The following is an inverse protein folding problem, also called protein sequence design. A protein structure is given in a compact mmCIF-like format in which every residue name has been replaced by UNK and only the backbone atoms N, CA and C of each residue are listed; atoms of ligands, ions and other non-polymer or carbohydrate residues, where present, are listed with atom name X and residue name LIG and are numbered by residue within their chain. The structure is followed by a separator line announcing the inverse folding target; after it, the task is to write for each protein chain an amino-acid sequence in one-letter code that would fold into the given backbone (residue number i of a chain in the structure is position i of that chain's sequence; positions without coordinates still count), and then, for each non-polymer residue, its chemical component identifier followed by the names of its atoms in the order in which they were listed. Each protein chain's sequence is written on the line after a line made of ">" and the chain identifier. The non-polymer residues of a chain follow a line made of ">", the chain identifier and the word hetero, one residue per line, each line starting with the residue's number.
data_IF_242821483223
#
_entry.id   IF_242821483223
#
_cell.length_a   1.000
_cell.length_b   1.000
_cell.length_c   1.000
_cell.angle_alpha   90.00
_cell.angle_beta   90.00
_cell.angle_gamma   90.00
#
_symmetry.space_group_name_H-M   'P 1'
#
loop_
_entity.id
_entity.type
_entity.pdbx_description
1 polymer ?
#
# COMPACT_ATOMS: atom_id res chain seq x y z
N UNK A 1 4.02 27.38 -36.98
CA UNK A 1 2.48 28.65 -37.33
C UNK A 1 1.51 27.68 -37.63
N UNK A 2 0.77 27.68 -37.39
CA UNK A 2 -0.72 28.18 -36.41
C UNK A 2 -1.30 27.12 -35.63
N UNK A 3 -1.33 27.90 -34.10
CA UNK A 3 -2.26 27.75 -33.40
C UNK A 3 -3.54 28.20 -33.50
N UNK A 4 -4.89 27.48 -33.30
CA UNK A 4 -6.43 28.56 -33.18
C UNK A 4 -7.55 27.24 -32.90
N UNK A 5 -8.76 26.98 -32.54
CA UNK A 5 -8.46 27.83 -30.74
C UNK A 5 -9.59 27.19 -30.32
N UNK A 6 -9.56 26.59 -28.61
CA UNK A 6 -11.21 26.44 -28.16
C UNK A 6 -12.08 27.00 -28.48
N UNK A 7 -13.01 26.77 -29.03
CA UNK A 7 -14.37 27.47 -28.83
C UNK A 7 -15.66 26.86 -27.68
N UNK A 8 -16.46 28.07 -27.34
CA UNK A 8 -16.72 28.35 -25.97
C UNK A 8 -17.95 26.98 -25.43
N UNK A 9 -18.27 27.21 -24.16
CA UNK A 9 -19.29 26.60 -23.12
C UNK A 9 -20.37 27.56 -23.82
N UNK A 10 -20.81 26.81 -24.35
CA UNK A 10 -22.78 26.50 -24.83
C UNK A 10 -23.31 26.67 -23.02
N UNK A 11 -23.94 27.67 -22.62
CA UNK A 11 -24.56 27.85 -21.26
C UNK A 11 -25.63 27.61 -21.89
N UNK A 12 -26.60 26.24 -21.15
CA UNK A 12 -28.07 25.80 -21.15
C UNK A 12 -28.42 26.13 -19.72
N UNK A 13 -29.06 27.38 -19.97
CA UNK A 13 -29.94 27.48 -18.76
C UNK A 13 -31.42 27.38 -18.80
N UNK A 14 -32.02 26.50 -17.61
CA UNK A 14 -33.38 25.56 -17.94
C UNK A 14 -34.44 25.88 -18.58
N UNK A 15 -35.15 25.28 -19.22
CA UNK A 15 -35.99 25.28 -20.05
C UNK A 15 -37.50 24.55 -19.08
N UNK A 16 -38.25 25.04 -18.13
CA UNK A 16 -39.51 24.70 -17.57
C UNK A 16 -40.21 24.04 -18.11
N UNK A 17 -40.37 22.95 -16.83
CA UNK A 17 -41.31 22.20 -17.37
C UNK A 17 -42.49 21.17 -18.28
N UNK A 18 -42.29 20.29 -18.63
CA UNK A 18 -43.03 19.43 -19.05
C UNK A 18 -42.46 17.84 -18.93
N UNK A 19 -43.43 17.29 -17.81
CA UNK A 19 -42.98 15.85 -17.45
C UNK A 19 -43.79 14.93 -18.76
N UNK A 20 -42.65 14.18 -19.30
CA UNK A 20 -42.59 12.81 -19.34
C UNK A 20 -42.13 11.72 -19.02
N UNK A 21 -42.47 11.10 -18.59
CA UNK A 21 -42.26 9.74 -18.53
C UNK A 21 -40.56 9.31 -18.10
N UNK A 22 -40.46 9.01 -16.53
CA UNK A 22 -39.36 8.43 -16.23
C UNK A 22 -39.41 6.74 -16.66
N UNK A 23 -38.80 6.11 -17.78
CA UNK A 23 -38.64 4.99 -17.67
C UNK A 23 -37.58 4.66 -16.61
N UNK A 24 -37.95 4.20 -15.39
CA UNK A 24 -37.12 3.22 -14.42
C UNK A 24 -36.30 2.56 -15.58
N UNK A 25 -34.99 2.61 -15.40
CA UNK A 25 -33.85 1.88 -15.64
C UNK A 25 -33.52 0.98 -14.54
N UNK A 26 -33.73 -0.30 -14.12
CA UNK A 26 -33.51 -0.71 -13.23
C UNK A 26 -32.11 -0.64 -12.79
N UNK A 27 -31.71 0.07 -11.85
CA UNK A 27 -30.44 0.63 -11.00
C UNK A 27 -29.76 -0.64 -10.68
N UNK A 28 -28.88 -1.08 -11.81
CA UNK A 28 -28.03 -2.01 -10.95
C UNK A 28 -27.02 -2.00 -10.73
N UNK A 29 -27.45 -2.00 -8.76
CA UNK A 29 -26.53 -1.97 -7.83
C UNK A 29 -25.20 -1.71 -8.56
N UNK A 30 -24.38 -1.29 -8.10
CA UNK A 30 -22.95 -1.00 -8.97
C UNK A 30 -22.48 -2.12 -7.57
N UNK A 31 -21.73 -3.31 -7.87
CA UNK A 31 -21.32 -3.92 -6.66
C UNK A 31 -20.25 -3.15 -5.99
N UNK A 32 -20.96 -3.00 -4.56
CA UNK A 32 -19.67 -2.21 -3.83
C UNK A 32 -18.35 -3.07 -3.81
N UNK A 33 -17.31 -2.20 -4.37
CA UNK A 33 -16.29 -2.85 -4.34
C UNK A 33 -15.40 -2.86 -3.00
N UNK A 34 -15.33 -3.85 -2.40
CA UNK A 34 -14.88 -4.09 -0.74
C UNK A 34 -13.44 -3.91 -1.53
N UNK A 35 -12.67 -2.76 -1.44
CA UNK A 35 -11.76 -2.19 -1.51
C UNK A 35 -10.92 -2.60 0.01
N UNK A 36 -11.13 -4.01 0.30
CA UNK A 36 -10.13 -4.48 1.72
C UNK A 36 -8.72 -4.19 1.02
N UNK A 37 -8.33 -2.98 0.78
CA UNK A 37 -7.01 -2.60 0.97
C UNK A 37 -5.97 -3.88 2.29
N UNK A 38 -5.51 -4.37 2.02
CA UNK A 38 -4.70 -4.86 2.74
C UNK A 38 -4.08 -3.93 4.05
N UNK A 39 -4.17 -3.45 4.72
CA UNK A 39 -3.55 -2.44 5.79
C UNK A 39 -1.83 -3.31 5.78
N UNK A 40 -1.24 -2.48 5.53
CA UNK A 40 0.52 -3.10 5.89
C UNK A 40 0.30 -2.38 6.93
N UNK A 41 0.54 -3.31 8.00
CA UNK A 41 1.51 -3.25 9.28
C UNK A 41 2.54 -1.94 9.06
N UNK A 42 2.71 -1.05 9.63
CA UNK A 42 3.85 -0.28 9.69
C UNK A 42 4.74 -0.52 10.54
N UNK A 43 5.53 -1.45 9.70
CA UNK A 43 6.61 -2.47 10.61
C UNK A 43 7.62 -1.07 10.21
N UNK A 44 7.77 -0.73 11.72
CA UNK A 44 9.33 0.25 12.28
C UNK A 44 10.60 -0.65 11.69
N UNK A 45 11.46 0.36 10.61
CA UNK A 45 12.70 -0.68 9.85
C UNK A 45 13.70 0.36 10.83
N UNK A 46 14.71 -0.54 10.67
CA UNK A 46 15.61 0.10 11.66
C UNK A 46 17.04 -0.61 10.45
N UNK A 47 17.79 0.54 10.08
CA UNK A 47 18.65 0.08 9.10
C UNK A 47 19.88 0.12 9.96
N UNK A 48 21.25 -1.32 10.18
CA UNK A 48 22.15 -1.41 11.28
C UNK A 48 23.71 -1.94 10.06
N UNK A 49 24.37 -1.21 10.46
CA UNK A 49 25.62 -1.27 10.14
C UNK A 49 26.44 -2.65 10.26
N UNK A 50 26.61 -3.86 9.84
CA UNK A 50 27.20 -4.79 10.43
C UNK A 50 29.01 -4.91 9.69
N UNK A 51 29.52 -5.63 10.55
CA UNK A 51 31.22 -5.92 9.51
C UNK A 51 31.17 -6.62 8.68
N UNK A 52 31.33 -6.95 8.22
CA UNK A 52 31.86 -8.12 7.10
C UNK A 52 31.86 -9.36 7.31
N UNK A 53 32.85 -9.54 8.24
CA UNK A 53 33.22 -10.61 9.54
C UNK A 53 31.89 -11.10 9.97
N UNK A 54 30.88 -10.22 10.61
CA UNK A 54 29.89 -10.73 11.42
C UNK A 54 28.96 -11.03 10.08
N UNK A 55 28.76 -10.33 9.16
CA UNK A 55 27.73 -10.42 8.08
C UNK A 55 28.06 -11.98 7.23
N UNK A 56 29.10 -12.45 7.08
CA UNK A 56 29.82 -13.81 6.89
C UNK A 56 29.35 -14.94 7.93
N UNK A 57 29.53 -14.53 8.79
CA UNK A 57 29.25 -15.67 9.95
C UNK A 57 27.43 -15.64 9.87
N UNK A 58 26.93 -14.84 10.19
CA UNK A 58 24.91 -14.64 9.87
C UNK A 58 24.86 -15.68 8.79
N UNK A 59 25.58 -15.28 7.55
CA UNK A 59 25.21 -16.13 6.34
C UNK A 59 25.68 -17.34 6.30
N UNK A 60 26.74 -18.34 7.12
CA UNK A 60 26.90 -19.38 7.74
C UNK A 60 26.01 -20.02 8.44
N UNK A 61 25.61 -18.65 9.68
CA UNK A 61 24.56 -19.44 10.52
C UNK A 61 23.55 -20.02 10.04
N UNK A 62 22.71 -18.67 9.24
CA UNK A 62 21.11 -18.77 8.05
C UNK A 62 21.28 -20.54 7.37
N UNK A 63 22.49 -20.34 6.87
CA UNK A 63 22.54 -21.89 5.80
C UNK A 63 22.62 -22.81 6.98
N UNK A 64 23.46 -22.85 7.65
CA UNK A 64 23.15 -24.55 8.50
C UNK A 64 21.77 -24.41 9.39
N UNK A 65 20.99 -23.55 9.57
CA UNK A 65 20.07 -23.57 10.29
C UNK A 65 18.90 -23.60 9.82
N UNK A 66 18.66 -23.23 8.30
CA UNK A 66 17.80 -22.99 7.42
C UNK A 66 16.67 -21.54 7.80
N UNK A 67 17.35 -20.84 8.51
CA UNK A 67 16.64 -19.44 9.04
C UNK A 67 16.98 -18.91 8.07
N UNK A 68 16.39 -17.40 7.76
CA UNK A 68 16.38 -16.28 6.92
C UNK A 68 17.32 -15.40 8.10
N UNK A 69 18.16 -14.53 7.77
CA UNK A 69 18.56 -13.69 8.17
C UNK A 69 18.02 -12.70 8.74
N UNK A 70 17.24 -12.33 8.73
CA UNK A 70 16.07 -11.33 9.79
C UNK A 70 15.92 -12.06 10.56
N UNK A 71 14.63 -13.26 10.77
CA UNK A 71 14.54 -13.50 11.86
C UNK A 71 15.67 -14.05 12.90
N UNK A 72 17.19 -14.24 12.25
CA UNK A 72 18.30 -14.25 13.28
C UNK A 72 18.74 -13.33 13.89
N UNK A 73 18.48 -12.21 13.55
CA UNK A 73 18.36 -10.72 13.64
C UNK A 73 17.44 -10.44 15.15
N UNK A 74 16.19 -10.93 14.72
CA UNK A 74 14.59 -10.41 15.44
C UNK A 74 15.19 -10.90 16.78
N UNK A 75 15.59 -12.74 16.54
CA UNK A 75 15.96 -13.42 17.77
C UNK A 75 16.93 -13.12 18.36
N UNK A 76 18.02 -12.35 18.04
CA UNK A 76 18.90 -11.87 18.67
C UNK A 76 19.22 -10.67 19.14
N UNK A 77 18.06 -9.88 19.10
CA UNK A 77 17.45 -8.75 19.56
C UNK A 77 16.90 -9.18 20.81
N UNK A 78 15.56 -10.05 20.89
CA UNK A 78 15.05 -10.62 21.73
C UNK A 78 15.18 -11.25 22.80
N UNK A 79 17.04 -11.70 22.59
CA UNK A 79 17.64 -12.33 23.38
C UNK A 79 18.70 -10.75 24.38
N UNK A 80 18.90 -10.27 23.48
CA UNK A 80 19.78 -8.98 24.01
C UNK A 80 18.89 -8.55 24.97
N UNK A 81 17.79 -8.21 24.51
CA UNK A 81 16.52 -6.97 25.97
C UNK A 81 16.28 -7.98 26.71
N UNK A 82 16.39 -9.21 26.65
CA UNK A 82 15.50 -9.94 27.40
C UNK A 82 16.54 -10.48 28.96
N UNK A 83 18.00 -10.53 28.19
CA UNK A 83 19.00 -10.71 29.08
C UNK A 83 19.56 -9.11 29.78
N UNK A 84 18.83 -7.91 29.46
CA UNK A 84 19.34 -6.78 29.75
C UNK A 84 17.81 -5.97 30.95
N UNK A 85 16.83 -6.85 30.63
CA UNK A 85 15.40 -6.85 31.79
C UNK A 85 14.99 -5.72 30.78
N UNK A 86 14.86 -5.40 29.24
CA UNK A 86 13.57 -4.61 28.64
C UNK A 86 12.75 -5.82 28.04
#
# INVERSE_FOLDING_TARGET
>A
MTKQPLSPLSSIMPAKGEAAKVETLPEAAAPARDYSVPIKEERDTITVRITRRNNERLRIMGFKERINKQTMLDEAIEEYLTRRGY
#
